data_IF_372818578195
#
_entry.id   IF_372818578195
#
_cell.length_a   1.000
_cell.length_b   1.000
_cell.length_c   1.000
_cell.angle_alpha   90.00
_cell.angle_beta   90.00
_cell.angle_gamma   90.00
#
_symmetry.space_group_name_H-M   'P 1'
#
loop_
_entity.id
_entity.type
_entity.pdbx_description
1 polymer ?
#
# COMPACT_ATOMS: atom_id res chain seq x y z
N UNK A 1 -18.24 -3.44 14.99
CA UNK A 1 -18.41 -2.43 13.87
C UNK A 1 -16.81 -2.84 13.26
N UNK A 2 -16.98 -3.32 12.16
CA UNK A 2 -15.58 -3.74 11.09
C UNK A 2 -15.49 -2.63 10.48
N UNK A 3 -14.87 -1.27 10.79
CA UNK A 3 -14.20 -0.53 9.94
C UNK A 3 -13.01 -0.78 8.98
N UNK A 4 -12.84 -1.94 7.93
CA UNK A 4 -11.81 -1.76 6.92
C UNK A 4 -11.79 -0.68 6.71
N UNK A 5 -10.81 -0.27 7.69
CA UNK A 5 -10.04 1.44 6.54
C UNK A 5 -9.38 1.06 5.26
N UNK A 6 -10.46 1.71 4.14
CA UNK A 6 -9.93 0.68 3.22
C UNK A 6 -9.00 1.61 2.74
N UNK A 7 -7.62 1.59 3.10
CA UNK A 7 -6.36 2.22 3.19
C UNK A 7 -6.03 1.69 1.50
N UNK A 8 -6.46 2.83 0.68
CA UNK A 8 -6.33 2.39 -1.03
C UNK A 8 -4.79 2.12 -1.26
N UNK A 9 -4.21 1.43 -2.44
CA UNK A 9 -2.90 1.72 -2.98
C UNK A 9 -3.23 1.98 -4.60
N UNK A 10 -1.91 2.13 -4.34
CA UNK A 10 -2.36 2.90 -6.19
C UNK A 10 -1.58 1.87 -7.26
N UNK A 11 -2.37 0.80 -7.91
CA UNK A 11 -1.66 -0.20 -8.90
C UNK A 11 -1.13 0.80 -10.41
N UNK A 12 0.00 -0.02 -11.02
CA UNK A 12 0.24 0.63 -12.31
C UNK A 12 -0.68 -0.55 -13.23
N UNK A 13 -1.92 0.05 -13.70
CA UNK A 13 -2.24 -0.50 -14.94
C UNK A 13 -2.09 0.12 -16.48
N UNK A 14 -2.01 -0.54 -17.27
CA UNK A 14 -2.03 0.17 -18.88
C UNK A 14 -0.88 1.61 -18.83
N UNK A 15 -0.02 1.13 -17.89
CA UNK A 15 0.80 2.46 -17.79
C UNK A 15 0.39 3.51 -16.48
N UNK A 16 -0.93 3.48 -16.22
CA UNK A 16 -1.17 4.27 -15.40
C UNK A 16 -1.03 4.26 -13.85
N UNK A 17 -1.46 4.41 -13.28
CA UNK A 17 -1.65 4.56 -11.44
C UNK A 17 -3.09 4.55 -11.08
N UNK A 18 -3.89 3.46 -10.77
CA UNK A 18 -5.39 3.40 -10.37
C UNK A 18 -5.48 3.20 -9.15
N UNK A 19 -6.35 4.05 -8.35
CA UNK A 19 -6.47 4.03 -6.67
C UNK A 19 -7.52 2.71 -6.50
N UNK A 20 -7.06 1.69 -6.05
CA UNK A 20 -7.54 0.25 -5.99
C UNK A 20 -7.76 -0.05 -4.43
N UNK A 21 -8.86 -0.80 -4.21
CA UNK A 21 -8.92 -1.48 -2.52
C UNK A 21 -7.55 -3.07 -2.58
N UNK A 22 -7.32 -2.49 -1.57
CA UNK A 22 -6.31 -3.70 -0.88
C UNK A 22 -6.88 -5.22 -1.46
N UNK A 23 -8.07 -5.66 -1.59
CA UNK A 23 -8.84 -6.91 -2.18
C UNK A 23 -8.70 -6.86 -3.46
N UNK A 24 -8.70 -5.88 -4.23
CA UNK A 24 -8.85 -5.82 -6.00
C UNK A 24 -7.12 -5.51 -5.53
N UNK A 25 -6.58 -5.31 -4.64
CA UNK A 25 -5.06 -5.37 -5.56
C UNK A 25 -4.23 -6.63 -4.74
N UNK A 26 -4.62 -7.43 -4.09
CA UNK A 26 -4.59 -8.97 -3.42
C UNK A 26 -4.61 -9.91 -4.90
N UNK A 27 -5.87 -9.82 -5.03
CA UNK A 27 -6.88 -10.26 -5.84
C UNK A 27 -7.01 -10.19 -7.33
N UNK A 28 -7.01 -9.12 -7.89
CA UNK A 28 -7.02 -8.77 -9.49
C UNK A 28 -5.64 -8.37 -9.97
N UNK A 29 -4.96 -7.65 -8.92
CA UNK A 29 -4.07 -6.92 -9.70
C UNK A 29 -2.75 -7.38 -8.63
N UNK A 30 -2.63 -8.87 -8.86
CA UNK A 30 -1.61 -9.12 -7.72
C UNK A 30 0.00 -9.58 -8.10
N UNK A 31 0.32 -9.49 -9.67
CA UNK A 31 1.27 -9.19 -10.35
C UNK A 31 1.62 -7.66 -10.70
N UNK A 32 0.34 -6.95 -10.48
CA UNK A 32 0.94 -5.50 -10.76
C UNK A 32 1.47 -4.60 -9.51
N UNK A 33 2.59 -3.83 -10.42
CA UNK A 33 3.45 -3.07 -9.61
C UNK A 33 2.28 -1.98 -8.75
N UNK A 34 2.79 -1.89 -6.78
CA UNK A 34 1.75 -1.24 -6.36
C UNK A 34 2.48 -0.12 -5.84
N UNK A 35 1.87 1.23 -5.23
CA UNK A 35 2.93 1.70 -4.50
C UNK A 35 1.55 2.55 -3.75
N UNK A 36 2.50 3.31 -2.71
CA UNK A 36 1.37 3.63 -1.93
C UNK A 36 0.79 5.32 -2.11
N UNK A 37 -0.26 5.55 -1.88
CA UNK A 37 -0.64 7.27 -2.08
C UNK A 37 -0.20 8.19 -1.34
N UNK A 38 0.12 7.58 -0.35
CA UNK A 38 0.77 8.96 0.70
C UNK A 38 2.11 9.36 0.71
N UNK A 39 2.87 8.53 -0.20
CA UNK A 39 4.16 8.94 -0.69
C UNK A 39 4.89 8.18 -1.53
N UNK A 40 4.03 7.77 -2.74
CA UNK A 40 4.56 6.75 -3.87
C UNK A 40 5.46 6.12 -3.74
N UNK A 41 5.99 5.06 -2.69
CA UNK A 41 6.42 4.10 -2.58
C UNK A 41 6.29 3.25 -2.58
N UNK A 42 7.18 1.52 -3.28
CA UNK A 42 7.24 0.65 -3.50
C UNK A 42 6.11 -0.41 -2.26
N UNK A 43 4.48 -0.41 -2.44
CA UNK A 43 4.27 -1.26 -1.37
C UNK A 43 3.59 -3.13 -1.73
N UNK A 44 3.90 -3.82 -1.01
CA UNK A 44 3.12 -5.14 -1.23
C UNK A 44 1.85 -5.28 -0.65
N UNK A 45 0.77 -5.62 -1.00
CA UNK A 45 -0.74 -6.18 -0.33
C UNK A 45 -0.28 -7.43 0.20
N UNK A 46 0.14 -7.57 1.55
CA UNK A 46 -0.09 -9.80 2.03
C UNK A 46 -1.14 -9.32 2.55
N UNK A 47 -2.26 -10.94 2.50
CA UNK A 47 -3.42 -11.41 2.85
C UNK A 47 -2.39 -12.14 4.32
N UNK A 48 -2.99 -11.74 5.40
CA UNK A 48 -2.66 -12.52 6.43
C UNK A 48 -3.74 -13.58 6.40
N UNK A 49 -3.58 -14.91 6.59
CA UNK A 49 -5.19 -16.01 6.84
C UNK A 49 -5.40 -16.50 8.23
N UNK A 50 -4.78 -15.99 8.98
CA UNK A 50 -5.02 -16.15 10.75
C UNK A 50 -6.75 -16.12 10.60
N UNK A 51 -7.45 -16.49 11.30
CA UNK A 51 -9.17 -16.63 11.91
C UNK A 51 -9.79 -15.99 11.36
N UNK A 52 -8.53 -13.96 11.65
CA UNK A 52 -9.32 -13.18 10.87
C UNK A 52 -8.77 -12.75 9.35
N UNK A 53 -9.20 -13.13 8.83
CA UNK A 53 -8.65 -12.10 6.89
C UNK A 53 -8.60 -10.99 7.31
N UNK A 54 -7.06 -10.36 7.10
CA UNK A 54 -6.57 -9.23 7.16
C UNK A 54 -5.74 -9.03 6.23
N UNK A 55 -6.11 -8.12 5.16
CA UNK A 55 -5.21 -7.76 3.98
C UNK A 55 -4.13 -6.41 5.05
N UNK A 56 -2.96 -6.55 4.89
CA UNK A 56 -2.25 -5.51 4.98
C UNK A 56 -1.34 -4.83 4.36
N UNK A 57 -1.09 -3.86 4.24
CA UNK A 57 -0.08 -2.68 2.89
C UNK A 57 0.94 -3.15 3.71
N UNK A 58 2.01 -3.08 3.14
CA UNK A 58 3.72 -3.11 3.57
C UNK A 58 4.34 -2.52 2.74
N UNK A 59 5.29 -1.47 3.34
CA UNK A 59 6.25 -1.19 2.62
C UNK A 59 7.41 -1.83 1.94
N UNK A 60 7.98 -1.99 0.65
CA UNK A 60 9.05 -3.09 0.29
C UNK A 60 10.30 -2.45 1.47
N UNK A 61 10.48 -1.09 1.61
CA UNK A 61 11.54 -0.37 2.21
C UNK A 61 10.74 0.37 3.88
N UNK A 62 11.33 0.09 4.79
CA UNK A 62 11.04 0.64 6.24
C UNK A 62 11.46 2.20 6.14
N UNK A 63 10.77 3.28 6.09
CA UNK A 63 11.10 4.82 5.84
C UNK A 63 10.22 5.67 6.81
N UNK A 64 10.74 6.85 7.24
CA UNK A 64 10.09 7.20 8.35
C UNK A 64 9.24 8.08 8.09
N UNK A 65 8.70 8.50 7.06
CA UNK A 65 8.27 9.61 5.95
C UNK A 65 6.47 9.31 5.87
N UNK A 66 6.00 7.63 5.69
CA UNK A 66 5.21 7.25 5.28
C UNK A 66 4.01 7.59 7.16
N UNK A 67 2.99 8.05 6.50
CA UNK A 67 2.05 8.46 8.00
C UNK A 67 1.38 6.88 7.90
N UNK A 68 1.07 6.16 7.31
CA UNK A 68 1.36 4.42 7.02
C UNK A 68 2.01 3.66 7.68
N UNK A 69 3.09 4.51 7.96
CA UNK A 69 4.38 3.34 8.40
C UNK A 69 4.55 3.31 10.39
N UNK A 70 4.59 2.16 10.56
CA UNK A 70 4.96 2.15 12.04
C UNK A 70 5.92 3.13 12.81
N UNK A 71 7.12 3.83 11.67
CA UNK A 71 7.92 4.71 12.17
C UNK A 71 7.88 5.79 11.59
N UNK A 72 6.82 6.26 11.69
CA UNK A 72 6.30 7.48 10.81
C UNK A 72 6.87 8.71 11.96
N UNK A 73 7.95 9.46 11.49
CA UNK A 73 8.30 10.36 12.72
C UNK A 73 7.63 11.76 12.83
N UNK A 74 6.43 11.76 12.28
CA UNK A 74 5.82 13.00 11.83
C UNK A 74 5.68 13.93 10.90
N UNK A 75 6.95 13.72 10.18
CA UNK A 75 6.75 14.47 8.68
C UNK A 75 6.22 13.71 7.71
N UNK A 76 5.23 13.74 6.87
CA UNK A 76 5.47 13.16 5.42
C UNK A 76 6.03 13.73 4.84
N UNK A 77 6.55 13.10 3.95
CA UNK A 77 8.00 12.41 3.09
C UNK A 77 7.99 12.07 1.97
N UNK A 78 8.04 12.30 0.98
CA UNK A 78 8.44 11.19 -0.36
C UNK A 78 9.25 10.11 -0.17
N UNK A 79 8.69 8.70 -0.89
CA UNK A 79 9.70 7.84 -0.66
C UNK A 79 10.90 7.65 -1.61
N UNK A 80 12.10 7.66 -0.67
CA UNK A 80 13.03 7.64 -1.67
C UNK A 80 13.40 6.58 -2.43
N UNK A 81 12.68 5.94 -3.13
CA UNK A 81 12.46 5.07 -4.31
C UNK A 81 10.78 5.43 -4.81
N UNK A 82 10.28 6.24 -4.83
CA UNK A 82 9.38 6.72 -5.47
C UNK A 82 9.10 6.06 -7.00
N UNK A 83 7.59 5.46 -7.02
CA UNK A 83 7.54 5.14 -8.10
C UNK A 83 6.74 6.46 -8.57
N UNK A 84 7.61 7.16 -9.63
CA UNK A 84 6.98 7.89 -10.39
C UNK A 84 6.60 7.53 -11.83
#
# INVERSE_FOLDING_TARGET
MMMPDPTPCEVKVGGRWLAVSLADAHGKYTLAVKRCPACHGPVTVTGNYTAVFSLTLMHRRTYVGCPLSKTYCGTPSIHPLALI
#
